data_IF_365812976393
#
_entry.id   IF_365812976393
#
_cell.length_a   1.000
_cell.length_b   1.000
_cell.length_c   1.000
_cell.angle_alpha   90.00
_cell.angle_beta   90.00
_cell.angle_gamma   90.00
#
_symmetry.space_group_name_H-M   'P 1'
#
loop_
_entity.id
_entity.type
_entity.pdbx_description
1 polymer ?
#
# COMPACT_ATOMS: atom_id res chain seq x y z
N UNK A 1 -21.33 0.91 20.09
CA UNK A 1 -19.37 0.49 19.62
C UNK A 1 -18.65 0.61 20.63
N UNK A 2 -17.91 0.48 21.75
CA UNK A 2 -16.87 0.51 22.46
C UNK A 2 -15.49 0.45 21.50
N UNK A 3 -15.00 1.43 20.96
CA UNK A 3 -13.49 1.55 20.48
C UNK A 3 -12.67 0.95 21.41
N UNK A 4 -12.03 -0.11 21.15
CA UNK A 4 -11.15 -0.62 21.89
C UNK A 4 -9.48 0.29 21.75
N UNK A 5 -9.55 1.31 22.44
CA UNK A 5 -7.91 1.55 22.48
C UNK A 5 -7.03 1.15 21.46
N UNK A 6 -6.95 -0.08 22.68
CA UNK A 6 -5.33 -0.52 22.23
C UNK A 6 -5.78 -1.63 20.56
N UNK A 7 -6.57 -1.88 20.80
CA UNK A 7 -6.78 -2.64 19.32
C UNK A 7 -6.73 -1.28 17.95
N UNK A 8 -6.93 0.00 18.74
CA UNK A 8 -6.76 1.04 17.24
C UNK A 8 -4.99 1.17 17.15
N UNK A 9 -4.46 1.42 18.35
CA UNK A 9 -3.04 1.70 18.61
C UNK A 9 -2.64 0.48 17.65
N UNK A 10 -2.38 -0.65 17.80
CA UNK A 10 -2.21 -1.74 16.59
C UNK A 10 -2.30 -1.52 15.28
N UNK A 11 -3.69 -1.59 14.88
CA UNK A 11 -4.02 -1.33 13.91
C UNK A 11 -3.03 0.22 13.08
N UNK A 12 -3.25 1.13 13.93
CA UNK A 12 -2.08 2.32 13.31
C UNK A 12 -0.72 1.94 13.36
N UNK A 13 -0.16 0.84 14.39
CA UNK A 13 1.08 0.43 14.25
C UNK A 13 1.80 -0.49 12.85
N UNK A 14 0.60 -1.26 12.64
CA UNK A 14 0.89 -2.15 11.59
C UNK A 14 0.32 -0.97 10.17
N UNK A 15 -0.22 -0.62 10.03
CA UNK A 15 -0.12 0.51 9.10
C UNK A 15 1.17 1.60 9.19
N UNK A 16 1.31 2.48 9.85
CA UNK A 16 2.98 2.69 10.02
C UNK A 16 3.94 1.72 9.49
N UNK A 17 4.36 0.40 9.88
CA UNK A 17 5.17 -0.05 9.65
C UNK A 17 4.92 -0.84 8.05
N UNK A 18 3.79 -0.89 7.40
CA UNK A 18 3.73 -1.31 5.95
C UNK A 18 4.04 -0.13 5.32
N UNK A 19 3.63 1.09 5.59
CA UNK A 19 3.97 2.43 4.59
C UNK A 19 5.68 2.88 4.94
N UNK A 20 5.71 2.54 6.42
CA UNK A 20 7.92 2.97 6.48
C UNK A 20 8.53 1.67 5.55
N UNK A 21 8.35 0.51 5.86
CA UNK A 21 8.25 -0.11 4.45
C UNK A 21 8.05 0.08 2.90
N UNK A 22 7.19 0.78 2.53
CA UNK A 22 6.93 1.02 1.59
C UNK A 22 7.85 2.43 1.03
N UNK A 23 8.14 3.43 1.92
CA UNK A 23 9.12 4.55 2.07
C UNK A 23 10.07 4.16 1.85
N UNK A 24 10.82 3.03 2.66
CA UNK A 24 12.21 2.27 2.92
C UNK A 24 12.48 1.79 1.72
N UNK A 25 11.98 0.72 1.04
CA UNK A 25 12.33 -0.24 -0.45
C UNK A 25 11.64 0.85 -1.97
N UNK A 26 11.05 2.13 -1.69
CA UNK A 26 10.86 3.11 -3.02
C UNK A 26 11.94 3.23 -3.16
N UNK A 27 13.05 3.56 -2.56
CA UNK A 27 14.34 4.17 -3.39
C UNK A 27 15.02 2.87 -3.73
N UNK A 28 14.78 1.99 -2.96
CA UNK A 28 15.88 0.49 -3.18
C UNK A 28 15.47 -0.10 -4.62
N UNK A 29 14.60 0.31 -5.39
CA UNK A 29 14.28 -0.49 -6.43
C UNK A 29 14.43 0.66 -7.39
N UNK A 30 15.49 0.15 -8.12
CA UNK A 30 16.04 0.19 -9.79
C UNK A 30 15.65 0.13 -10.27
N UNK A 31 14.99 -1.22 -10.08
CA UNK A 31 14.19 -2.21 -11.07
C UNK A 31 12.08 -1.91 -11.44
N UNK A 32 12.32 -0.36 -10.59
CA UNK A 32 11.04 0.53 -11.25
C UNK A 32 10.40 0.49 -12.40
N UNK A 33 11.66 0.10 -13.31
CA UNK A 33 11.90 1.05 -14.72
C UNK A 33 11.23 -0.41 -15.49
N UNK A 34 11.71 -1.59 -14.77
CA UNK A 34 11.11 -3.35 -15.22
C UNK A 34 10.70 -4.03 -14.42
N UNK A 35 9.91 -3.91 -13.45
CA UNK A 35 9.08 -5.00 -12.45
C UNK A 35 8.06 -5.29 -13.45
N UNK A 36 7.98 -6.86 -13.69
CA UNK A 36 6.45 -7.30 -14.20
C UNK A 36 5.74 -7.14 -14.08
N UNK A 37 5.01 -6.13 -13.98
CA UNK A 37 3.68 -5.52 -13.24
C UNK A 37 3.12 -4.56 -12.98
N UNK A 38 4.36 -3.34 -13.08
CA UNK A 38 3.82 -2.27 -12.63
C UNK A 38 3.57 -1.33 -13.99
N UNK A 39 2.89 -0.83 -14.93
CA UNK A 39 2.21 -0.45 -16.12
C UNK A 39 3.17 0.82 -16.27
N UNK A 40 4.59 1.01 -16.62
CA UNK A 40 5.70 2.00 -17.19
C UNK A 40 5.80 2.22 -18.72
N UNK A 41 4.52 3.43 -18.67
CA UNK A 41 4.31 3.41 -20.36
C UNK A 41 5.26 5.43 -20.36
N UNK A 42 6.37 4.87 -21.23
CA UNK A 42 7.04 6.04 -21.54
C UNK A 42 6.97 6.41 -22.72
N UNK A 43 7.10 7.58 -23.22
CA UNK A 43 6.69 8.35 -24.58
C UNK A 43 7.78 9.81 -24.48
N UNK A 44 7.74 10.19 -26.19
CA UNK A 44 8.68 11.51 -26.30
C UNK A 44 8.34 12.66 -25.27
N UNK A 45 8.51 12.42 -24.10
CA UNK A 45 8.07 13.75 -23.02
C UNK A 45 7.36 13.40 -22.17
N UNK A 46 6.68 12.29 -22.07
CA UNK A 46 5.81 11.94 -20.73
C UNK A 46 6.10 10.76 -20.15
N UNK A 47 5.74 10.59 -18.97
CA UNK A 47 6.11 9.16 -18.51
C UNK A 47 4.96 8.63 -17.58
N UNK A 48 4.18 7.96 -17.66
CA UNK A 48 2.71 7.10 -17.05
C UNK A 48 3.52 5.81 -15.68
N UNK A 49 3.44 6.20 -14.68
CA UNK A 49 3.42 4.91 -13.69
C UNK A 49 2.22 3.71 -13.15
N UNK A 50 2.21 3.46 -13.07
CA UNK A 50 0.50 2.40 -12.46
C UNK A 50 1.00 1.75 -11.81
N UNK A 51 1.24 1.84 -10.01
CA UNK A 51 1.61 0.64 -9.30
C UNK A 51 0.90 -0.12 -8.81
N UNK A 52 0.25 -1.34 -9.75
CA UNK A 52 -0.69 -2.12 -9.68
C UNK A 52 -0.49 -2.92 -8.42
N UNK A 53 0.96 -3.18 -8.02
CA UNK A 53 1.30 -4.01 -6.87
C UNK A 53 0.61 -3.33 -5.58
N UNK A 54 1.19 -2.24 -5.66
CA UNK A 54 0.74 -1.31 -4.50
C UNK A 54 -0.62 -0.83 -4.38
N UNK A 55 -1.08 -1.11 -5.22
CA UNK A 55 -2.93 -0.89 -5.21
C UNK A 55 -3.49 -1.89 -5.01
N UNK A 56 -2.96 -3.17 -5.68
CA UNK A 56 -3.22 -4.28 -4.66
C UNK A 56 -3.38 -4.86 -3.09
N UNK A 57 -1.87 -4.29 -2.83
CA UNK A 57 -1.56 -4.45 -1.41
C UNK A 57 -2.96 -3.37 -0.17
N UNK A 58 -3.22 -2.20 -0.87
CA UNK A 58 -3.40 -1.26 -0.34
C UNK A 58 -5.35 -1.47 -0.47
N UNK A 59 -5.61 -2.23 -1.27
CA UNK A 59 -6.67 -2.97 -1.59
C UNK A 59 -7.31 -4.07 -0.03
N UNK A 60 -6.40 -4.93 -0.06
CA UNK A 60 -6.52 -5.98 0.93
C UNK A 60 -6.66 -5.11 2.39
N UNK A 61 -5.85 -4.55 2.49
CA UNK A 61 -5.36 -4.42 4.04
C UNK A 61 -6.49 -3.28 4.35
N UNK A 62 -7.30 -2.54 3.23
CA UNK A 62 -8.69 -1.83 3.53
C UNK A 62 -9.67 -2.52 3.36
N UNK A 63 -9.52 -3.74 2.72
CA UNK A 63 -10.92 -4.88 2.78
C UNK A 63 -10.66 -5.12 4.73
N UNK A 64 -9.66 -5.73 4.89
CA UNK A 64 -9.70 -6.50 6.01
C UNK A 64 -9.49 -5.37 6.73
N UNK A 65 -9.76 -4.24 7.13
CA UNK A 65 -9.94 -2.78 7.88
C UNK A 65 -11.55 -3.09 7.78
N UNK A 66 -11.72 -2.92 6.75
CA UNK A 66 -13.45 -2.89 6.75
C UNK A 66 -14.02 -3.68 7.28
N UNK A 67 -13.59 -4.86 6.92
CA UNK A 67 -14.58 -6.38 7.01
C UNK A 67 -14.44 -6.12 9.03
N UNK A 68 -13.60 -6.17 9.77
CA UNK A 68 -12.83 -5.97 11.22
C UNK A 68 -13.86 -4.88 11.68
N UNK A 69 -14.25 -3.49 11.07
CA UNK A 69 -14.98 -2.21 11.33
C UNK A 69 -16.41 -3.08 11.12
N UNK A 70 -16.69 -3.51 9.67
CA UNK A 70 -18.58 -3.74 9.40
C UNK A 70 -18.82 -4.77 9.90
N UNK A 71 -18.22 -5.70 10.12
CA UNK A 71 -18.47 -6.89 10.08
C UNK A 71 -18.71 -7.69 11.47
N UNK A 72 -18.47 -6.77 12.98
CA UNK A 72 -18.97 -6.50 14.14
C UNK A 72 -19.91 -6.03 14.69
#
# INVERSE_FOLDING_TARGET
MRFNIGFTLVLIGIFLTVAGFAVMYIDKIPLIARLPGDINIHGKGWSFHFPIVTCIILSIILTIILNIIFRR
#
